data_IF_114994944366
#
_entry.id   IF_114994944366
#
_cell.length_a   1.000
_cell.length_b   1.000
_cell.length_c   1.000
_cell.angle_alpha   90.00
_cell.angle_beta   90.00
_cell.angle_gamma   90.00
#
_symmetry.space_group_name_H-M   'P 1'
#
loop_
_entity.id
_entity.type
_entity.pdbx_description
1 polymer ?
#
# COMPACT_ATOMS: atom_id res chain seq x y z
N UNK A 1 -50.64 33.66 6.06
CA UNK A 1 -50.28 31.89 4.98
C UNK A 1 -48.65 32.98 4.76
N UNK A 2 -47.45 31.98 4.87
CA UNK A 2 -46.47 32.31 5.14
C UNK A 2 -45.70 33.71 3.63
N UNK A 3 -44.97 34.45 3.97
CA UNK A 3 -44.45 35.69 2.88
C UNK A 3 -43.43 35.17 2.28
N UNK A 4 -43.54 35.03 0.82
CA UNK A 4 -42.65 34.53 -0.15
C UNK A 4 -41.62 35.82 0.14
N UNK A 5 -40.14 35.17 1.00
CA UNK A 5 -39.09 36.12 0.89
C UNK A 5 -38.59 36.20 -0.50
N UNK A 6 -38.45 37.61 -1.06
CA UNK A 6 -38.13 37.78 -2.62
C UNK A 6 -36.41 37.07 -2.66
N UNK A 7 -35.57 36.47 -2.10
CA UNK A 7 -34.47 35.95 -2.47
C UNK A 7 -34.63 33.95 -2.52
N UNK A 8 -35.97 33.49 -2.46
CA UNK A 8 -36.40 31.96 -2.91
C UNK A 8 -36.65 31.43 -3.83
N UNK A 9 -36.10 30.50 -4.37
CA UNK A 9 -36.74 30.21 -5.70
C UNK A 9 -36.89 28.33 -5.14
N UNK A 10 -37.65 27.90 -6.00
CA UNK A 10 -38.89 26.60 -5.31
C UNK A 10 -38.06 25.64 -6.42
N UNK A 11 -37.78 24.55 -6.02
CA UNK A 11 -37.09 23.18 -6.66
C UNK A 11 -38.33 22.24 -6.49
N UNK A 12 -38.85 21.80 -7.85
CA UNK A 12 -39.52 20.38 -7.30
C UNK A 12 -38.61 19.27 -8.41
N UNK A 13 -38.45 18.42 -6.78
CA UNK A 13 -37.92 17.00 -7.51
C UNK A 13 -38.82 16.20 -6.90
N UNK A 14 -38.78 15.03 -8.02
CA UNK A 14 -39.23 13.91 -8.11
C UNK A 14 -38.32 12.59 -7.61
N UNK A 15 -39.22 11.80 -6.74
CA UNK A 15 -38.50 10.61 -6.27
C UNK A 15 -39.55 9.30 -5.93
N UNK A 16 -38.53 8.23 -6.13
CA UNK A 16 -38.85 6.83 -6.43
C UNK A 16 -39.89 6.67 -4.64
N UNK A 17 -41.00 6.01 -5.17
CA UNK A 17 -41.79 5.61 -3.79
C UNK A 17 -40.62 4.88 -2.30
N UNK A 18 -39.93 4.23 -2.61
CA UNK A 18 -39.02 3.83 -2.03
C UNK A 18 -38.32 4.87 -1.29
N UNK A 19 -37.48 6.12 -1.76
CA UNK A 19 -36.94 7.03 -2.09
C UNK A 19 -37.64 7.89 -0.59
N UNK A 20 -39.00 8.45 -0.94
CA UNK A 20 -39.55 9.04 -0.90
C UNK A 20 -39.97 8.53 0.76
N UNK A 21 -40.37 7.22 1.17
CA UNK A 21 -40.17 6.45 2.39
C UNK A 21 -39.39 6.62 3.06
N UNK A 22 -38.09 6.32 2.69
CA UNK A 22 -36.84 6.37 3.26
C UNK A 22 -36.18 8.06 3.91
N UNK A 23 -36.83 9.09 3.01
CA UNK A 23 -37.01 10.46 4.03
C UNK A 23 -37.88 10.72 4.54
N UNK A 24 -38.85 10.21 4.77
CA UNK A 24 -40.18 10.62 5.79
C UNK A 24 -39.40 9.77 6.89
N UNK A 25 -38.74 8.49 6.78
CA UNK A 25 -38.29 7.95 8.03
C UNK A 25 -37.38 8.75 8.86
N UNK A 26 -35.87 8.79 7.87
CA UNK A 26 -34.93 9.70 8.53
C UNK A 26 -35.30 11.62 9.14
N UNK A 27 -36.40 11.88 8.20
CA UNK A 27 -36.85 13.27 8.96
C UNK A 27 -37.41 12.91 10.13
N UNK A 28 -38.49 11.83 10.33
CA UNK A 28 -38.86 11.95 11.69
C UNK A 28 -37.93 11.33 12.64
N UNK A 29 -37.12 10.20 11.91
CA UNK A 29 -35.73 10.19 13.20
C UNK A 29 -34.74 11.46 13.75
N UNK A 30 -34.84 12.52 12.70
CA UNK A 30 -34.13 13.39 13.21
C UNK A 30 -35.14 15.10 13.72
N UNK A 31 -36.31 14.57 13.64
CA UNK A 31 -37.50 15.64 14.11
C UNK A 31 -37.28 17.00 13.24
N UNK A 32 -37.44 16.73 11.98
CA UNK A 32 -37.40 18.12 11.22
C UNK A 32 -38.02 17.87 9.95
N UNK A 33 -39.01 19.05 9.19
CA UNK A 33 -39.92 18.80 8.02
C UNK A 33 -38.45 17.86 6.56
N UNK A 34 -38.77 17.28 6.05
CA UNK A 34 -38.43 16.68 4.76
C UNK A 34 -37.72 17.51 3.66
N UNK A 35 -38.70 18.51 3.73
CA UNK A 35 -37.90 19.82 2.93
C UNK A 35 -36.79 20.64 3.72
N UNK A 36 -36.35 20.88 4.68
CA UNK A 36 -35.13 20.76 5.35
C UNK A 36 -34.46 19.83 5.30
N UNK A 37 -34.70 19.08 5.90
CA UNK A 37 -33.90 17.61 5.21
C UNK A 37 -32.75 17.66 3.93
N UNK A 38 -33.78 17.82 2.84
CA UNK A 38 -33.34 17.21 1.03
C UNK A 38 -32.23 18.61 0.95
N UNK A 39 -32.91 19.71 1.31
CA UNK A 39 -31.98 21.28 1.46
C UNK A 39 -30.84 21.09 2.46
N UNK A 40 -30.78 20.25 3.39
CA UNK A 40 -29.34 19.88 4.30
C UNK A 40 -28.23 18.91 3.68
N UNK A 41 -28.83 17.74 3.40
CA UNK A 41 -28.24 16.95 2.07
C UNK A 41 -27.79 17.51 0.85
N UNK A 42 -28.76 18.46 0.12
CA UNK A 42 -28.24 19.09 -0.79
C UNK A 42 -26.75 19.94 -0.56
N UNK A 43 -27.33 20.71 0.43
CA UNK A 43 -26.22 21.69 0.78
C UNK A 43 -24.93 20.42 0.87
N UNK A 44 -24.75 20.20 1.68
CA UNK A 44 -23.55 18.92 2.43
C UNK A 44 -23.15 17.96 0.96
N UNK A 45 -24.06 17.54 0.22
CA UNK A 45 -23.37 17.15 -1.29
C UNK A 45 -22.80 18.48 -2.61
N UNK A 46 -23.44 19.58 -2.35
CA UNK A 46 -22.58 20.87 -3.02
C UNK A 46 -21.56 21.30 -2.57
N UNK A 47 -21.18 20.98 -1.11
CA UNK A 47 -19.77 21.62 -0.20
C UNK A 47 -18.70 20.16 -0.36
N UNK A 48 -19.22 19.07 -0.61
CA UNK A 48 -18.29 17.86 -1.01
C UNK A 48 -18.00 17.47 0.56
N UNK A 49 -18.85 17.55 1.54
CA UNK A 49 -18.42 17.63 3.29
C UNK A 49 -18.87 15.76 3.40
N UNK A 50 -20.21 15.39 1.96
CA UNK A 50 -20.40 14.01 2.54
C UNK A 50 -19.13 13.02 2.07
N UNK A 51 -18.28 13.81 0.98
CA UNK A 51 -17.75 12.94 0.99
C UNK A 51 -16.00 12.77 1.22
N UNK A 52 -15.61 14.10 1.50
CA UNK A 52 -14.68 14.41 2.80
C UNK A 52 -15.10 13.99 4.02
N UNK A 53 -16.06 14.11 4.52
CA UNK A 53 -15.89 12.83 5.89
C UNK A 53 -15.66 11.50 5.67
N UNK A 54 -16.30 11.18 4.64
CA UNK A 54 -15.81 9.23 4.60
C UNK A 54 -14.61 8.67 4.31
N UNK A 55 -14.17 9.87 3.30
CA UNK A 55 -12.73 9.73 3.26
C UNK A 55 -11.83 9.75 4.48
N UNK A 56 -11.85 11.29 5.32
CA UNK A 56 -11.67 11.28 6.65
C UNK A 56 -11.57 9.70 7.38
N UNK A 57 -12.91 9.33 7.52
CA UNK A 57 -13.21 8.13 8.05
C UNK A 57 -12.21 7.05 8.03
N UNK A 58 -12.34 6.91 6.22
CA UNK A 58 -11.70 5.60 5.63
C UNK A 58 -10.46 5.22 6.04
N UNK A 59 -9.78 6.50 6.03
CA UNK A 59 -8.13 6.41 5.22
C UNK A 59 -7.22 5.90 6.68
N UNK A 60 -7.49 6.80 8.02
CA UNK A 60 -7.16 6.23 8.77
C UNK A 60 -7.17 4.64 8.96
N UNK A 61 -8.51 4.03 8.59
CA UNK A 61 -8.92 2.92 8.73
C UNK A 61 -7.90 1.91 7.98
N UNK A 62 -7.99 2.52 6.64
CA UNK A 62 -6.91 2.01 5.82
C UNK A 62 -5.40 1.54 5.68
N UNK A 63 -4.92 2.35 6.26
CA UNK A 63 -3.55 3.28 6.65
C UNK A 63 -3.37 1.99 8.19
N UNK A 64 -4.11 1.88 9.00
CA UNK A 64 -4.03 1.46 10.25
C UNK A 64 -3.82 -0.64 9.67
N UNK A 65 -4.86 -0.90 8.82
CA UNK A 65 -4.72 -2.28 8.32
C UNK A 65 -3.42 -2.47 7.40
N UNK A 66 -3.50 -1.77 6.69
CA UNK A 66 -2.44 -1.91 5.40
C UNK A 66 -0.95 -2.07 6.55
N UNK A 67 -0.75 -1.19 7.49
CA UNK A 67 0.39 -0.89 8.64
C UNK A 67 0.62 -2.17 8.93
N UNK A 68 -0.64 -2.81 9.55
CA UNK A 68 -0.61 -4.30 10.36
C UNK A 68 0.28 -4.96 10.24
N UNK A 69 -0.24 -5.09 8.42
CA UNK A 69 0.37 -6.51 7.02
C UNK A 69 1.71 -5.56 7.36
N UNK A 70 2.55 -4.80 6.97
CA UNK A 70 3.50 -4.64 6.41
C UNK A 70 3.99 -4.34 7.39
N UNK A 71 4.54 -3.85 9.01
CA UNK A 71 4.66 -3.97 9.41
C UNK A 71 5.68 -5.77 9.98
N UNK A 72 4.31 -6.61 10.09
CA UNK A 72 4.64 -7.98 10.07
C UNK A 72 5.79 -8.78 9.18
N UNK A 73 5.61 -8.33 7.94
CA UNK A 73 6.48 -9.13 6.84
C UNK A 73 7.73 -8.40 6.85
N UNK A 74 7.81 -6.52 7.36
CA UNK A 74 8.78 -6.02 7.25
C UNK A 74 9.87 -6.87 8.10
N UNK A 75 9.40 -6.72 9.41
CA UNK A 75 10.16 -7.97 10.36
C UNK A 75 10.78 -9.27 9.89
N UNK A 76 10.00 -9.88 9.41
CA UNK A 76 10.14 -10.92 8.91
C UNK A 76 11.27 -11.15 7.80
N UNK A 77 11.26 -10.10 6.72
CA UNK A 77 11.68 -10.26 5.82
C UNK A 77 13.11 -9.41 6.30
N UNK A 78 13.36 -8.55 7.43
CA UNK A 78 14.69 -8.59 8.22
C UNK A 78 14.98 -9.48 9.12
N UNK A 79 14.47 -10.31 9.59
CA UNK A 79 15.01 -11.66 10.44
C UNK A 79 15.31 -12.39 9.17
N UNK A 80 14.85 -12.72 7.95
CA UNK A 80 15.32 -13.61 7.07
C UNK A 80 16.75 -12.79 6.45
N UNK A 81 16.31 -12.04 5.97
CA UNK A 81 18.01 -11.12 5.49
C UNK A 81 19.03 -11.58 7.00
N UNK A 82 18.82 -11.20 8.34
CA UNK A 82 20.07 -11.17 9.12
C UNK A 82 20.30 -12.76 8.56
N UNK A 83 19.24 -13.93 9.01
CA UNK A 83 19.55 -15.57 9.25
C UNK A 83 20.74 -15.38 7.42
N UNK A 84 20.49 -15.05 6.80
CA UNK A 84 21.10 -15.65 5.03
C UNK A 84 22.38 -14.58 5.29
N UNK A 85 22.37 -13.26 6.02
CA UNK A 85 23.66 -12.92 6.18
C UNK A 85 24.71 -13.64 6.67
N UNK A 86 23.99 -14.28 8.06
CA UNK A 86 25.18 -15.17 8.73
C UNK A 86 25.29 -16.68 8.01
N UNK A 87 24.29 -16.57 7.31
CA UNK A 87 24.89 -18.18 6.17
C UNK A 87 25.43 -17.68 5.12
N UNK A 88 25.31 -16.39 4.60
CA UNK A 88 26.56 -16.17 3.66
C UNK A 88 28.03 -15.32 4.29
N UNK A 89 27.88 -15.28 5.56
CA UNK A 89 29.68 -15.04 6.33
C UNK A 89 30.38 -16.36 6.63
N UNK A 90 29.14 -17.40 7.12
CA UNK A 90 29.45 -18.42 7.27
C UNK A 90 30.75 -19.19 6.42
N UNK A 91 29.83 -19.60 5.13
CA UNK A 91 29.95 -19.91 3.83
C UNK A 91 31.59 -19.32 3.37
N UNK A 92 31.16 -17.77 3.33
CA UNK A 92 32.83 -17.14 2.75
C UNK A 92 33.81 -17.25 4.11
N UNK A 93 33.55 -17.65 5.45
CA UNK A 93 34.93 -18.00 5.91
C UNK A 93 35.43 -19.30 5.51
N UNK A 94 34.49 -19.99 5.82
CA UNK A 94 34.76 -21.70 5.73
C UNK A 94 35.01 -21.75 4.59
N UNK A 95 34.73 -20.86 3.53
CA UNK A 95 35.59 -21.40 1.98
C UNK A 95 37.28 -20.65 1.86
N UNK A 96 37.39 -19.61 2.47
CA UNK A 96 38.73 -19.29 3.17
C UNK A 96 39.29 -19.98 4.16
N UNK A 97 38.53 -20.40 4.90
CA UNK A 97 39.48 -21.65 5.14
C UNK A 97 39.96 -22.50 5.17
N UNK A 98 39.03 -23.30 4.05
CA UNK A 98 39.15 -24.51 3.17
C UNK A 98 40.41 -24.11 2.21
N UNK A 99 40.17 -23.25 1.49
CA UNK A 99 41.79 -22.53 0.58
C UNK A 99 42.76 -22.58 1.44
N UNK A 100 42.78 -21.93 2.81
CA UNK A 100 44.10 -22.06 3.71
C UNK A 100 44.48 -23.65 4.21
N UNK A 101 43.59 -23.98 4.72
CA UNK A 101 43.93 -25.57 5.33
C UNK A 101 44.16 -26.79 4.11
N UNK A 102 43.78 -26.64 2.77
CA UNK A 102 43.67 -27.73 1.65
C UNK A 102 44.64 -27.57 0.78
N UNK A 103 44.98 -25.74 0.52
CA UNK A 103 45.62 -25.41 -0.72
C UNK A 103 47.19 -25.35 0.02
N UNK A 104 47.93 -25.89 -0.90
CA UNK A 104 49.47 -26.06 -0.83
C UNK A 104 50.10 -24.51 -1.19
N UNK A 105 51.26 -23.67 -0.15
CA UNK A 105 51.80 -22.77 -0.03
C UNK A 105 51.77 -22.06 -1.40
N UNK A 106 52.71 -23.09 -2.29
CA UNK A 106 53.14 -22.59 -3.74
C UNK A 106 51.86 -22.13 -4.50
N UNK A 107 50.69 -22.76 -4.36
CA UNK A 107 49.27 -22.39 -5.41
C UNK A 107 48.55 -21.53 -4.65
N UNK A 108 48.64 -21.46 -3.57
CA UNK A 108 47.56 -20.54 -2.65
C UNK A 108 47.40 -18.63 -3.23
N UNK A 109 46.33 -18.47 -4.06
CA UNK A 109 46.21 -17.40 -4.04
C UNK A 109 45.75 -16.16 -3.87
N UNK A 110 45.74 -14.55 -3.67
CA UNK A 110 45.22 -14.00 -2.94
C UNK A 110 44.10 -13.91 -2.39
N UNK A 111 43.46 -14.24 -1.05
CA UNK A 111 42.13 -14.30 -0.62
C UNK A 111 41.31 -13.08 -1.58
N UNK A 112 41.88 -11.95 -1.54
CA UNK A 112 41.27 -10.83 -1.83
C UNK A 112 40.55 -10.47 -3.26
N UNK A 113 41.71 -11.34 -4.05
CA UNK A 113 41.74 -11.39 -5.93
C UNK A 113 40.58 -12.81 -5.92
N UNK A 114 40.88 -13.48 -5.35
CA UNK A 114 39.98 -14.98 -5.39
C UNK A 114 38.14 -14.38 -5.21
N UNK A 115 38.22 -13.64 -4.07
CA UNK A 115 36.87 -12.98 -3.64
C UNK A 115 36.65 -12.00 -4.53
N UNK A 116 37.16 -11.02 -4.76
CA UNK A 116 36.39 -9.80 -5.80
C UNK A 116 35.98 -10.36 -7.30
N UNK A 117 36.99 -11.14 -7.59
CA UNK A 117 36.34 -11.85 -9.16
C UNK A 117 35.51 -13.38 -8.70
N UNK A 118 35.08 -13.80 -7.49
CA UNK A 118 33.80 -14.44 -7.23
C UNK A 118 32.81 -13.07 -7.20
N UNK A 119 32.85 -12.42 -6.58
CA UNK A 119 31.83 -11.20 -6.62
C UNK A 119 31.25 -10.57 -7.79
N UNK A 120 32.40 -10.45 -8.95
CA UNK A 120 32.40 -9.84 -9.80
C UNK A 120 31.34 -11.25 -10.65
N UNK A 121 31.65 -12.30 -10.71
CA UNK A 121 30.56 -13.26 -11.37
C UNK A 121 29.12 -12.91 -10.58
N UNK A 122 29.18 -13.17 -9.34
CA UNK A 122 27.69 -13.30 -8.58
C UNK A 122 26.99 -11.95 -9.12
N UNK A 123 27.73 -10.49 -9.28
CA UNK A 123 26.75 -9.87 -9.69
C UNK A 123 26.87 -9.68 -11.15
N UNK A 124 27.41 -10.45 -12.13
CA UNK A 124 27.04 -10.60 -13.75
C UNK A 124 26.12 -11.73 -13.48
N UNK A 125 25.46 -12.64 -12.75
CA UNK A 125 25.07 -13.46 -12.58
C UNK A 125 23.05 -13.20 -12.12
N UNK A 126 23.07 -12.06 -11.48
CA UNK A 126 22.31 -11.47 -10.99
C UNK A 126 21.49 -10.40 -12.00
N UNK A 127 22.49 -10.01 -12.83
CA UNK A 127 22.28 -8.79 -13.67
C UNK A 127 21.92 -9.36 -15.23
N UNK A 128 22.49 -10.54 -15.26
CA UNK A 128 22.17 -11.31 -16.39
C UNK A 128 20.47 -12.11 -16.30
N UNK A 129 19.95 -12.55 -15.00
CA UNK A 129 18.42 -12.77 -14.58
C UNK A 129 17.57 -11.69 -14.91
N UNK A 130 17.88 -10.71 -14.16
CA UNK A 130 16.76 -9.33 -14.37
C UNK A 130 17.00 -9.40 -15.92
N UNK A 131 17.51 -9.08 -16.76
CA UNK A 131 17.81 -9.08 -18.38
C UNK A 131 17.16 -9.93 -18.91
N UNK A 132 16.72 -11.60 -18.62
CA UNK A 132 16.01 -12.56 -19.33
C UNK A 132 14.76 -12.43 -18.34
N UNK A 133 14.55 -12.09 -17.65
CA UNK A 133 13.05 -11.77 -16.78
C UNK A 133 12.53 -10.89 -17.94
N UNK A 134 13.37 -9.62 -18.22
CA UNK A 134 12.34 -8.38 -18.64
C UNK A 134 12.25 -8.63 -19.76
N UNK A 135 12.72 -9.49 -20.94
CA UNK A 135 12.61 -10.33 -22.34
C UNK A 135 11.44 -10.71 -22.06
N UNK A 136 11.09 -11.90 -21.14
CA UNK A 136 10.12 -12.75 -20.74
C UNK A 136 8.67 -11.76 -21.18
N UNK A 137 8.45 -10.86 -20.19
CA UNK A 137 7.60 -9.57 -20.04
C UNK A 137 7.16 -9.02 -21.47
N UNK A 138 7.74 -8.56 -22.16
CA UNK A 138 7.97 -8.08 -23.65
C UNK A 138 7.29 -8.83 -24.92
N UNK A 139 7.45 -10.24 -24.81
CA UNK A 139 6.60 -11.06 -25.88
C UNK A 139 5.33 -11.63 -25.36
N UNK A 140 4.24 -10.87 -24.22
CA UNK A 140 3.06 -11.28 -23.91
C UNK A 140 1.95 -10.14 -24.20
#
# INVERSE_FOLDING_TARGET
>A
MPRRKEDRHSVQVLFTTEEYENLKRYAALKNISMSSLVREYTMQGIRGILTQENIDFLTPIIRSQLKSVVDIQADRIAGLVAKTCIQAGAAAYLSAEALNSFVPEKERKSFVEAYDAARKKAVSYIRASDTTENSKKQDI
#
